data_IF_897228009632
#
_entry.id   IF_897228009632
#
_cell.length_a   1.000
_cell.length_b   1.000
_cell.length_c   1.000
_cell.angle_alpha   90.00
_cell.angle_beta   90.00
_cell.angle_gamma   90.00
#
_symmetry.space_group_name_H-M   'P 1'
#
loop_
_entity.id
_entity.type
_entity.pdbx_description
1 polymer ?
#
# COMPACT_ATOMS: atom_id res chain seq x y z
N UNK A 1 -14.09 -5.16 -2.78
CA UNK A 1 -14.55 -4.41 -1.85
C UNK A 1 -15.99 -3.59 -2.03
N UNK A 2 -16.55 -3.44 -3.07
CA UNK A 2 -18.15 -2.69 -2.91
C UNK A 2 -18.66 -3.68 -2.89
N UNK A 3 -18.80 -4.84 -2.84
CA UNK A 3 -19.91 -6.02 -2.99
C UNK A 3 -20.42 -5.99 -1.31
N UNK A 4 -19.96 -5.78 0.14
CA UNK A 4 -20.53 -5.51 0.99
C UNK A 4 -21.27 -3.95 0.93
N UNK A 5 -20.74 -2.81 0.53
CA UNK A 5 -21.77 -1.60 0.49
C UNK A 5 -22.60 -1.45 -0.12
N UNK A 6 -22.80 -2.21 -1.44
CA UNK A 6 -23.74 -2.20 -2.51
C UNK A 6 -24.89 -3.51 -1.55
N UNK A 7 -24.34 -4.43 -1.16
CA UNK A 7 -25.31 -5.17 -0.53
C UNK A 7 -26.03 -4.72 0.61
N UNK A 8 -25.41 -3.69 1.55
CA UNK A 8 -26.12 -3.18 2.57
C UNK A 8 -26.81 -2.26 1.75
N UNK A 9 -26.64 -1.35 0.60
CA UNK A 9 -27.34 -0.16 0.26
C UNK A 9 -28.75 -0.99 -0.53
N UNK A 10 -28.79 -2.57 -1.12
CA UNK A 10 -29.71 -2.81 -1.37
C UNK A 10 -30.57 -3.10 -0.57
N UNK A 11 -29.92 -3.77 0.89
CA UNK A 11 -30.81 -3.68 1.92
C UNK A 11 -31.24 -2.72 2.32
N UNK A 12 -30.88 -1.73 2.61
CA UNK A 12 -31.21 -0.22 2.94
C UNK A 12 -32.53 0.18 2.04
N UNK A 13 -31.97 0.27 0.80
CA UNK A 13 -33.45 0.78 -0.17
C UNK A 13 -34.70 -0.38 -0.04
N UNK A 14 -34.48 -1.54 0.17
CA UNK A 14 -35.47 -2.55 0.21
C UNK A 14 -36.61 -2.65 1.49
N UNK A 15 -35.62 -2.34 3.12
CA UNK A 15 -35.90 -1.89 4.03
C UNK A 15 -36.90 -0.61 4.00
N UNK A 16 -36.35 -0.08 3.49
CA UNK A 16 -37.19 1.19 3.43
C UNK A 16 -38.65 1.52 2.79
N UNK A 17 -38.96 0.59 2.19
CA UNK A 17 -40.11 0.52 1.09
C UNK A 17 -41.40 -0.85 1.61
N UNK A 18 -40.24 -1.91 1.76
CA UNK A 18 -41.31 -3.27 2.34
C UNK A 18 -41.28 -3.56 3.73
N UNK A 19 -42.22 -4.62 4.03
CA UNK A 19 -42.35 -5.39 5.32
C UNK A 19 -40.91 -5.60 6.23
N UNK A 20 -41.14 -5.41 7.97
CA UNK A 20 -39.37 -5.65 8.38
C UNK A 20 -39.55 -7.47 8.01
N UNK A 21 -40.40 -8.10 8.08
CA UNK A 21 -40.08 -9.32 7.52
C UNK A 21 -39.53 -9.65 6.71
N UNK A 22 -39.75 -8.78 5.26
CA UNK A 22 -39.08 -9.18 4.20
C UNK A 22 -37.67 -8.80 3.91
N UNK A 23 -37.44 -7.72 4.85
CA UNK A 23 -36.10 -7.34 4.80
C UNK A 23 -35.36 -8.18 5.70
N UNK A 24 -35.43 -9.07 6.64
CA UNK A 24 -35.24 -9.82 7.47
C UNK A 24 -34.63 -10.81 6.88
N UNK A 25 -35.48 -11.22 6.10
CA UNK A 25 -35.40 -12.69 5.00
C UNK A 25 -34.38 -12.27 3.53
N UNK A 26 -34.44 -11.06 3.35
CA UNK A 26 -33.61 -10.62 2.55
C UNK A 26 -32.14 -10.84 2.71
N UNK A 27 -31.79 -10.11 3.74
CA UNK A 27 -30.70 -9.92 4.81
C UNK A 27 -29.89 -11.40 5.67
N UNK A 28 -30.93 -12.09 5.69
CA UNK A 28 -30.50 -13.71 6.24
C UNK A 28 -30.06 -14.39 5.08
N UNK A 29 -30.94 -14.68 3.96
CA UNK A 29 -30.30 -14.74 2.72
C UNK A 29 -29.09 -14.40 2.17
N UNK A 30 -28.59 -12.90 1.93
CA UNK A 30 -27.03 -12.62 1.73
C UNK A 30 -25.99 -12.89 2.94
N UNK A 31 -26.85 -13.16 4.07
CA UNK A 31 -25.69 -13.38 5.29
C UNK A 31 -25.63 -15.02 4.84
N UNK A 32 -25.74 -15.58 4.35
CA UNK A 32 -25.97 -16.90 4.39
C UNK A 32 -24.97 -17.28 2.69
N UNK A 33 -25.14 -16.57 1.84
CA UNK A 33 -24.28 -16.71 0.76
C UNK A 33 -23.42 -15.94 1.28
N UNK A 34 -23.35 -14.83 1.50
CA UNK A 34 -22.09 -14.21 2.19
C UNK A 34 -21.31 -15.42 3.04
N UNK A 35 -21.84 -16.36 3.84
CA UNK A 35 -20.99 -17.57 4.82
C UNK A 35 -20.25 -18.55 3.94
N UNK A 36 -21.25 -18.77 2.58
CA UNK A 36 -20.75 -19.80 2.16
C UNK A 36 -20.03 -19.60 1.27
N UNK A 37 -19.97 -18.37 0.20
CA UNK A 37 -18.38 -17.75 -0.53
C UNK A 37 -17.61 -17.77 0.35
N UNK A 38 -17.68 -17.24 1.76
CA UNK A 38 -16.51 -17.03 2.65
C UNK A 38 -15.76 -18.60 2.46
N UNK A 39 -16.57 -19.52 3.47
CA UNK A 39 -16.13 -20.75 3.78
C UNK A 39 -15.69 -21.08 2.53
N UNK A 40 -16.43 -21.64 1.36
CA UNK A 40 -15.62 -21.93 0.16
C UNK A 40 -14.36 -21.00 -0.33
N UNK A 41 -13.77 -20.04 0.09
CA UNK A 41 -12.81 -19.21 -0.59
C UNK A 41 -11.59 -19.40 0.66
N UNK A 42 -12.38 -19.54 1.87
CA UNK A 42 -11.54 -19.99 3.02
C UNK A 42 -10.73 -21.65 2.85
N UNK A 43 -11.81 -22.47 2.38
CA UNK A 43 -11.46 -23.80 2.17
C UNK A 43 -10.50 -23.83 0.80
N UNK A 44 -10.64 -22.95 0.04
CA UNK A 44 -9.67 -22.99 -0.92
C UNK A 44 -8.40 -22.47 -0.99
N UNK A 45 -8.37 -21.52 0.11
CA UNK A 45 -7.27 -20.85 0.18
C UNK A 45 -6.58 -21.85 1.80
N UNK A 46 -7.39 -22.93 2.07
CA UNK A 46 -6.53 -24.01 2.87
C UNK A 46 -6.10 -25.03 2.19
N UNK A 47 -6.82 -24.98 1.09
CA UNK A 47 -6.41 -26.42 -0.05
C UNK A 47 -4.59 -25.77 -0.92
N UNK A 48 -5.35 -24.53 -1.45
CA UNK A 48 -3.94 -24.05 -2.57
C UNK A 48 -2.95 -23.54 -1.83
N UNK A 49 -2.83 -22.52 -0.19
CA UNK A 49 -1.78 -21.84 0.54
C UNK A 49 -1.50 -22.79 1.58
N UNK A 50 -2.35 -23.91 2.35
CA UNK A 50 -2.45 -23.95 3.68
C UNK A 50 -2.34 -23.27 4.75
N UNK A 51 -3.03 -22.26 4.38
CA UNK A 51 -3.51 -21.22 5.46
C UNK A 51 -4.89 -20.66 4.80
N UNK A 52 -5.47 -20.20 6.39
CA UNK A 52 -7.05 -19.65 6.00
C UNK A 52 -6.48 -18.08 4.68
N UNK A 53 -5.73 -17.38 5.14
CA UNK A 53 -5.29 -16.11 4.93
C UNK A 53 -4.14 -16.62 4.11
N UNK A 54 -4.30 -15.45 2.83
CA UNK A 54 -2.67 -15.33 1.85
C UNK A 54 -1.40 -14.82 2.69
N UNK A 55 -0.52 -15.26 1.91
CA UNK A 55 1.10 -14.84 3.25
C UNK A 55 0.86 -13.11 2.96
N UNK A 56 0.54 -12.41 1.94
CA UNK A 56 0.29 -10.81 1.43
C UNK A 56 -0.42 -10.26 2.74
N UNK A 57 -1.46 -11.11 3.54
CA UNK A 57 -1.89 -10.51 4.60
C UNK A 57 -0.82 -11.26 6.03
N UNK A 58 -0.74 -11.61 6.05
CA UNK A 58 0.53 -12.38 7.20
C UNK A 58 1.66 -11.54 7.43
N UNK A 59 2.59 -10.85 6.07
CA UNK A 59 3.55 -10.26 5.68
C UNK A 59 3.12 -9.08 5.82
N UNK A 60 1.99 -8.58 6.06
CA UNK A 60 1.42 -6.60 6.32
C UNK A 60 0.70 -6.51 7.11
N UNK A 61 0.31 -7.36 8.51
CA UNK A 61 -0.32 -7.60 9.34
C UNK A 61 0.75 -6.21 10.53
N UNK A 62 0.25 -5.87 11.06
CA UNK A 62 0.46 -4.45 11.88
C UNK A 62 0.70 -5.74 13.38
N UNK A 63 1.53 -5.11 14.41
CA UNK A 63 2.17 -5.91 15.57
C UNK A 63 0.74 -5.71 16.70
N UNK A 64 -0.08 -4.57 17.03
CA UNK A 64 -0.79 -4.06 17.75
C UNK A 64 -1.73 -3.28 16.88
N UNK A 65 -3.38 -3.25 17.41
CA UNK A 65 -4.38 -2.47 17.66
C UNK A 65 -3.94 -0.67 17.60
N UNK A 66 -2.79 -0.58 18.63
CA UNK A 66 -2.58 0.88 18.65
C UNK A 66 -1.93 1.25 17.72
N UNK A 67 -0.76 1.07 17.31
CA UNK A 67 0.06 0.99 15.89
C UNK A 67 -0.61 1.27 14.92
N UNK A 68 -1.88 0.45 14.86
CA UNK A 68 -3.04 0.79 13.56
C UNK A 68 -3.79 2.16 13.70
N UNK A 69 -4.23 2.51 15.01
CA UNK A 69 -4.47 3.36 15.37
C UNK A 69 -3.77 4.41 14.77
N UNK A 70 -2.68 4.71 15.47
CA UNK A 70 -1.55 5.82 15.44
C UNK A 70 -1.40 5.85 13.96
N UNK A 71 -1.18 5.06 13.21
CA UNK A 71 -0.74 5.18 11.64
C UNK A 71 -2.33 5.34 10.74
N UNK A 72 -3.35 4.76 11.23
CA UNK A 72 -4.32 4.73 10.68
C UNK A 72 -4.76 6.62 10.71
N UNK A 73 -4.89 7.22 11.85
CA UNK A 73 -4.93 8.15 12.55
C UNK A 73 -4.33 9.29 11.51
N UNK A 74 -3.04 9.52 11.27
CA UNK A 74 -2.53 9.91 10.22
C UNK A 74 -2.74 9.80 9.04
N UNK A 75 -2.82 8.89 8.57
CA UNK A 75 -3.36 8.84 6.66
C UNK A 75 -4.99 9.78 7.29
N UNK A 76 -5.39 9.04 8.06
CA UNK A 76 -6.67 9.77 8.13
C UNK A 76 -6.42 11.29 8.00
N UNK A 77 -5.77 11.96 8.94
CA UNK A 77 -5.48 13.28 9.04
C UNK A 77 -4.67 13.89 7.65
N UNK A 78 -4.06 12.95 7.07
CA UNK A 78 -3.33 13.19 5.51
C UNK A 78 -4.72 13.33 4.38
N UNK A 79 -5.67 12.48 4.43
CA UNK A 79 -7.01 12.46 3.72
C UNK A 79 -7.77 13.81 3.68
N UNK A 80 -7.90 14.15 5.47
CA UNK A 80 -8.67 15.36 5.58
C UNK A 80 -7.97 16.49 4.93
N UNK A 81 -6.52 16.71 4.87
CA UNK A 81 -6.10 17.57 4.18
C UNK A 81 -5.69 17.53 2.58
N UNK A 82 -5.53 16.61 2.30
CA UNK A 82 -5.83 16.19 0.61
C UNK A 82 -6.51 16.68 -0.68
N UNK A 83 -7.49 17.76 -0.04
CA UNK A 83 -8.72 18.54 -0.59
C UNK A 83 -9.73 19.38 0.49
N UNK A 84 -10.43 20.28 -0.12
CA UNK A 84 -11.32 21.11 0.80
C UNK A 84 -12.47 20.44 0.82
N UNK A 85 -12.98 19.70 -0.79
CA UNK A 85 -14.07 19.04 -0.73
C UNK A 85 -14.42 17.96 0.56
N UNK A 86 -12.80 17.28 0.85
CA UNK A 86 -12.83 16.29 1.91
C UNK A 86 -13.02 16.28 3.03
N UNK A 87 -12.18 17.75 3.81
CA UNK A 87 -12.35 18.28 4.89
C UNK A 87 -13.37 18.76 5.20
N UNK A 88 -14.03 19.55 4.25
CA UNK A 88 -15.58 20.61 4.41
C UNK A 88 -16.70 19.38 4.30
N UNK A 89 -16.41 18.73 3.18
CA UNK A 89 -17.15 17.77 3.24
C UNK A 89 -17.19 16.62 4.67
N UNK A 90 -16.09 16.37 5.03
CA UNK A 90 -16.14 15.34 6.75
C UNK A 90 -17.00 16.55 7.43
N UNK A 91 -16.51 17.67 7.48
CA UNK A 91 -16.90 18.78 8.36
C UNK A 91 -18.63 18.88 8.56
N UNK A 92 -18.82 18.92 7.26
CA UNK A 92 -20.53 19.17 7.14
C UNK A 92 -21.18 18.16 7.51
N UNK A 93 -20.66 16.63 7.01
CA UNK A 93 -21.32 15.27 7.46
C UNK A 93 -21.38 15.49 9.34
N UNK A 94 -20.41 15.67 9.60
CA UNK A 94 -20.79 15.86 11.34
C UNK A 94 -21.46 17.04 11.66
N UNK A 95 -21.35 18.09 10.91
CA UNK A 95 -22.64 19.20 11.60
C UNK A 95 -23.89 18.78 11.02
N UNK A 96 -24.36 17.97 10.05
CA UNK A 96 -25.43 17.74 9.54
C UNK A 96 -26.31 16.54 10.29
N UNK A 97 -25.16 15.52 11.50
CA UNK A 97 -25.71 14.62 12.18
C UNK A 97 -25.71 15.27 13.38
N UNK A 98 -25.03 16.09 13.77
CA UNK A 98 -26.11 16.77 14.72
C UNK A 98 -26.63 17.88 14.85
N UNK A 99 -27.08 18.41 13.63
CA UNK A 99 -28.87 18.70 13.24
C UNK A 99 -29.40 17.93 13.14
N UNK A 100 -29.46 16.30 12.52
CA UNK A 100 -30.81 15.45 12.69
C UNK A 100 -31.08 14.97 14.07
N UNK A 101 -29.55 15.37 14.77
CA UNK A 101 -29.76 14.52 16.28
C UNK A 101 -30.75 15.44 16.94
N UNK A 102 -30.70 17.22 16.95
CA UNK A 102 -30.99 18.05 17.21
C UNK A 102 -32.49 18.06 17.00
N UNK A 103 -32.97 18.12 15.63
CA UNK A 103 -34.25 18.14 15.00
C UNK A 103 -34.99 16.93 15.46
N UNK A 104 -34.75 15.63 15.96
CA UNK A 104 -35.28 14.67 16.63
C UNK A 104 -35.96 14.79 18.11
N UNK A 105 -35.08 15.75 18.88
CA UNK A 105 -35.33 16.41 19.84
C UNK A 105 -36.89 17.33 20.19
N UNK A 106 -36.68 17.98 18.87
CA UNK A 106 -37.79 19.16 18.67
C UNK A 106 -39.38 18.15 18.79
N UNK A 107 -40.08 18.63 19.27
CA UNK A 107 -41.87 17.86 19.07
C UNK A 107 -42.14 17.74 17.99
N UNK A 108 -42.16 16.68 16.93
CA UNK A 108 -42.70 16.37 15.93
C UNK A 108 -43.84 17.13 15.82
N UNK A 109 -44.02 18.40 15.47
CA UNK A 109 -45.58 19.00 14.59
C UNK A 109 -46.12 17.75 13.58
N UNK A 110 -46.81 16.74 13.59
CA UNK A 110 -47.41 15.97 12.95
C UNK A 110 -47.81 16.07 11.59
N UNK A 111 -46.94 15.78 10.92
CA UNK A 111 -47.00 15.95 9.37
C UNK A 111 -46.90 14.72 8.54
N UNK A 112 -48.19 13.90 8.52
CA UNK A 112 -48.35 12.46 9.00
C UNK A 112 -47.53 11.64 7.67
N UNK A 113 -47.46 12.42 6.23
CA UNK A 113 -47.57 11.16 5.62
C UNK A 113 -46.16 11.63 4.40
N UNK A 114 -44.92 12.01 4.55
CA UNK A 114 -43.83 12.24 3.76
C UNK A 114 -43.16 10.79 3.57
N UNK A 115 -43.64 10.01 2.58
CA UNK A 115 -43.23 8.62 2.16
C UNK A 115 -41.55 8.96 1.68
N UNK A 116 -41.14 10.01 1.85
CA UNK A 116 -39.32 9.94 1.54
C UNK A 116 -38.44 10.42 2.28
N UNK A 117 -38.89 10.44 3.52
CA UNK A 117 -37.90 10.81 4.68
C UNK A 117 -37.15 9.78 4.38
N UNK A 118 -36.13 10.24 3.44
CA UNK A 118 -34.49 9.86 3.32
C UNK A 118 -33.63 9.16 4.50
N UNK A 119 -33.73 7.67 4.73
CA UNK A 119 -32.90 7.09 6.07
C UNK A 119 -31.68 8.03 6.24
N UNK A 120 -30.95 8.87 6.37
CA UNK A 120 -30.21 9.84 6.49
C UNK A 120 -29.35 9.19 7.20
N UNK A 121 -29.79 8.70 8.80
CA UNK A 121 -29.01 8.05 9.47
C UNK A 121 -27.90 6.89 9.23
N UNK A 122 -28.55 6.56 8.35
CA UNK A 122 -27.85 5.06 8.15
C UNK A 122 -26.64 5.23 6.87
N UNK A 123 -27.65 6.04 5.78
CA UNK A 123 -26.38 6.51 5.36
C UNK A 123 -24.93 7.31 5.94
N UNK A 124 -25.69 8.32 6.93
CA UNK A 124 -24.03 8.52 7.34
C UNK A 124 -22.97 7.57 8.47
N UNK A 125 -23.62 6.64 9.21
CA UNK A 125 -23.33 5.73 9.76
C UNK A 125 -22.63 5.05 8.55
N UNK A 126 -23.05 4.68 7.72
CA UNK A 126 -22.17 3.47 6.59
C UNK A 126 -20.81 4.53 5.81
N UNK A 127 -21.27 5.78 5.61
CA UNK A 127 -20.03 6.40 5.50
C UNK A 127 -19.05 6.77 6.39
N UNK A 128 -19.52 6.86 7.87
CA UNK A 128 -18.49 7.02 8.96
C UNK A 128 -18.00 5.10 8.93
N UNK A 129 -18.17 4.23 8.79
CA UNK A 129 -17.48 2.75 8.33
C UNK A 129 -17.06 3.24 7.94
N UNK A 130 -17.02 3.90 6.35
CA UNK A 130 -15.82 3.69 5.53
C UNK A 130 -14.89 4.69 6.03
N UNK A 131 -15.31 5.76 6.88
CA UNK A 131 -14.25 6.24 7.45
C UNK A 131 -13.09 5.63 8.49
N UNK A 132 -13.63 4.62 9.21
CA UNK A 132 -13.06 4.30 10.13
C UNK A 132 -12.03 3.37 9.72
N UNK A 133 -12.93 2.34 9.35
CA UNK A 133 -12.65 1.10 8.66
C UNK A 133 -10.97 0.80 8.28
N UNK A 134 -10.40 2.50 7.19
CA UNK A 134 -8.42 2.29 7.30
C UNK A 134 -8.05 3.03 8.22
N UNK A 135 -8.94 3.80 9.34
CA UNK A 135 -7.72 4.15 10.68
C UNK A 135 -7.74 2.82 10.86
N UNK A 136 -8.86 1.69 11.82
CA UNK A 136 -8.79 0.40 12.26
C UNK A 136 -7.64 -0.53 11.54
N UNK A 137 -7.11 -0.32 10.49
CA UNK A 137 -6.37 -1.28 9.69
C UNK A 137 -5.25 -0.36 9.61
N UNK A 138 -5.16 0.54 9.99
CA UNK A 138 -3.73 1.62 9.38
C UNK A 138 -2.96 1.66 9.08
N UNK A 139 -4.09 2.21 8.19
CA UNK A 139 -4.01 3.32 6.75
C UNK A 139 -3.36 2.42 5.66
N UNK A 140 -2.40 3.08 4.49
CA UNK A 140 -1.99 2.94 3.47
C UNK A 140 -0.75 3.61 3.51
N UNK A 141 0.47 3.52 3.31
CA UNK A 141 1.67 4.40 2.51
C UNK A 141 2.05 4.92 1.39
N UNK A 142 0.86 4.20 0.32
CA UNK A 142 0.55 4.44 -1.01
C UNK A 142 -0.31 6.05 -0.79
N UNK A 143 0.08 6.93 -2.03
CA UNK A 143 -0.50 8.46 -1.95
C UNK A 143 -1.60 8.40 -2.02
N UNK A 144 -2.43 9.16 -2.58
CA UNK A 144 -4.05 9.56 -3.08
C UNK A 144 -4.89 9.00 -2.12
N UNK A 145 -4.30 8.99 -0.61
CA UNK A 145 -5.42 8.28 0.25
C UNK A 145 -6.45 6.96 -0.06
N UNK A 146 -5.40 6.18 -1.63
CA UNK A 146 -6.29 5.00 -2.25
C UNK A 146 -7.24 4.07 -0.82
N UNK A 147 -7.20 4.21 0.14
CA UNK A 147 -8.12 3.12 0.88
C UNK A 147 -9.34 4.41 1.52
N UNK A 148 -9.32 5.69 1.35
CA UNK A 148 -10.43 6.52 1.73
C UNK A 148 -11.12 6.92 0.53
N UNK A 149 -10.53 6.24 -1.15
CA UNK A 149 -10.96 6.77 -1.98
C UNK A 149 -13.17 6.47 -2.20
N UNK A 150 -13.22 5.19 -1.62
CA UNK A 150 -14.53 4.76 -1.79
C UNK A 150 -15.85 5.77 -0.57
N UNK A 151 -14.98 6.44 0.07
CA UNK A 151 -15.53 7.61 0.97
C UNK A 151 -16.04 8.88 0.24
N UNK A 152 -15.10 9.03 -0.43
CA UNK A 152 -15.36 10.25 -1.56
C UNK A 152 -16.35 10.61 -2.27
N UNK A 153 -17.12 9.95 -2.83
CA UNK A 153 -18.59 9.92 -3.80
C UNK A 153 -19.64 10.07 -2.75
N UNK A 154 -19.32 9.55 -1.16
CA UNK A 154 -19.95 9.32 -0.27
C UNK A 154 -20.46 10.80 0.18
N UNK A 155 -19.39 11.34 0.24
CA UNK A 155 -19.22 12.97 0.94
C UNK A 155 -20.00 13.89 0.23
N UNK A 156 -19.22 14.06 -1.35
CA UNK A 156 -20.15 14.46 -1.90
C UNK A 156 -21.46 14.33 -2.10
N UNK A 157 -22.37 13.23 -1.76
CA UNK A 157 -23.48 12.75 -1.57
C UNK A 157 -23.72 13.70 -0.86
N UNK A 158 -23.50 13.59 0.58
CA UNK A 158 -23.75 14.07 1.90
C UNK A 158 -23.59 15.07 1.78
N UNK A 159 -23.12 16.06 1.18
CA UNK A 159 -22.88 17.67 0.57
C UNK A 159 -24.41 18.05 0.29
N UNK A 160 -24.60 17.29 -1.10
CA UNK A 160 -26.14 17.26 -1.86
C UNK A 160 -26.86 17.22 -1.25
N UNK A 161 -27.05 16.20 -0.39
CA UNK A 161 -28.35 16.18 0.60
C UNK A 161 -28.32 17.33 1.61
N UNK A 162 -27.28 17.61 2.32
CA UNK A 162 -27.28 18.64 3.17
C UNK A 162 -27.66 20.14 2.54
N UNK A 163 -27.67 20.20 1.46
CA UNK A 163 -27.91 21.53 0.69
C UNK A 163 -29.51 20.93 0.58
N UNK A 164 -30.06 20.04 -0.26
CA UNK A 164 -31.34 19.96 -0.74
C UNK A 164 -32.21 19.74 1.05
N UNK A 165 -31.67 19.46 2.26
CA UNK A 165 -32.60 19.33 3.54
C UNK A 165 -32.46 21.06 3.72
N UNK A 166 -31.57 21.85 3.90
CA UNK A 166 -31.10 22.78 3.84
C UNK A 166 -32.17 24.16 3.16
N UNK A 167 -32.37 23.56 1.76
CA UNK A 167 -33.38 24.31 0.92
C UNK A 167 -34.61 24.38 1.73
N UNK A 168 -35.25 22.88 2.66
CA UNK A 168 -36.35 23.01 2.82
C UNK A 168 -36.70 23.67 4.36
N UNK A 169 -35.39 24.01 4.89
CA UNK A 169 -35.64 24.94 5.69
C UNK A 169 -35.85 26.12 5.46
N UNK A 170 -36.85 26.55 6.49
CA UNK A 170 -37.65 28.09 6.08
C UNK A 170 -36.44 29.62 6.33
N UNK A 171 -35.38 29.28 6.63
CA UNK A 171 -34.59 30.01 6.08
C UNK A 171 -34.17 30.95 5.03
N UNK A 172 -33.87 32.09 5.49
CA UNK A 172 -33.88 33.17 4.09
C UNK A 172 -32.55 32.45 3.60
N UNK A 173 -31.40 31.93 4.06
CA UNK A 173 -30.11 31.29 3.00
C UNK A 173 -30.61 30.08 2.38
N UNK A 174 -31.62 29.47 3.23
CA UNK A 174 -32.45 28.01 2.62
C UNK A 174 -32.85 28.82 1.25
N UNK A 175 -33.35 29.66 0.89
CA UNK A 175 -33.84 30.58 -0.17
C UNK A 175 -32.90 30.65 -1.53
N UNK A 176 -31.56 31.56 -0.66
CA UNK A 176 -30.57 31.59 -1.75
C UNK A 176 -29.93 30.44 -2.33
N UNK A 177 -29.51 29.57 -1.25
CA UNK A 177 -28.72 27.89 -1.74
C UNK A 177 -29.52 27.31 -2.79
N UNK A 178 -31.23 27.59 -2.70
CA UNK A 178 -32.19 27.02 -3.52
C UNK A 178 -31.86 27.05 -5.18
N UNK A 179 -31.70 28.86 -4.96
CA UNK A 179 -31.70 29.35 -6.55
C UNK A 179 -30.75 28.98 -7.44
N UNK A 180 -29.16 28.81 -6.38
CA UNK A 180 -27.90 28.94 -6.90
C UNK A 180 -27.16 27.68 -6.62
N UNK A 181 -27.84 27.07 -5.76
CA UNK A 181 -26.97 25.85 -4.82
C UNK A 181 -26.24 25.00 -6.18
N UNK A 182 -26.95 24.47 -7.02
CA UNK A 182 -26.91 23.31 -8.31
C UNK A 182 -25.53 24.25 -8.83
N UNK A 183 -25.78 25.13 -9.03
CA UNK A 183 -24.39 26.02 -9.73
C UNK A 183 -23.04 26.02 -8.48
N UNK A 184 -23.57 26.57 -7.57
CA UNK A 184 -22.42 26.66 -6.33
C UNK A 184 -21.69 24.85 -6.16
N UNK A 185 -22.50 24.36 -6.42
CA UNK A 185 -22.11 22.97 -5.65
C UNK A 185 -21.27 22.35 -7.12
N UNK A 186 -21.85 22.83 -8.24
CA UNK A 186 -20.78 22.14 -9.37
C UNK A 186 -19.42 23.63 -9.68
N UNK A 187 -19.61 24.70 -9.28
CA UNK A 187 -18.25 25.36 -8.90
C UNK A 187 -17.47 24.81 -8.15
N UNK A 188 -17.84 24.59 -6.42
CA UNK A 188 -16.92 24.26 -5.92
C UNK A 188 -16.18 22.54 -6.37
N UNK A 189 -17.02 21.84 -6.84
CA UNK A 189 -16.62 20.27 -7.74
C UNK A 189 -15.54 20.77 -8.60
N UNK A 190 -15.69 21.55 -9.25
CA UNK A 190 -14.86 22.34 -10.59
C UNK A 190 -13.70 22.78 -9.49
N UNK A 191 -14.02 24.04 -8.84
CA UNK A 191 -12.23 24.14 -8.12
C UNK A 191 -11.86 22.90 -7.67
N UNK A 192 -12.47 22.51 -6.93
CA UNK A 192 -12.04 21.26 -6.14
C UNK A 192 -11.22 20.46 -7.38
N UNK A 193 -11.35 19.92 -8.26
CA UNK A 193 -11.07 19.26 -8.83
C UNK A 193 -10.01 19.84 -9.70
N UNK A 194 -10.15 21.47 -10.00
CA UNK A 194 -8.91 22.09 -10.57
C UNK A 194 -7.66 22.44 -9.57
N UNK A 195 -8.15 22.25 -8.28
CA UNK A 195 -7.32 22.08 -6.80
C UNK A 195 -6.36 21.01 -6.59
N UNK A 196 -7.44 19.73 -7.00
CA UNK A 196 -6.94 18.64 -6.73
C UNK A 196 -5.74 18.40 -7.62
N UNK A 197 -6.03 18.97 -9.50
CA UNK A 197 -5.23 18.23 -10.56
C UNK A 197 -4.00 19.55 -10.23
N UNK A 198 -3.99 20.51 -9.59
CA UNK A 198 -2.80 21.51 -9.37
C UNK A 198 -2.03 21.10 -8.37
N UNK A 199 -2.68 20.68 -7.06
CA UNK A 199 -1.96 20.13 -6.09
C UNK A 199 -1.31 18.22 -6.04
N UNK A 200 -1.79 17.50 -7.18
CA UNK A 200 -1.35 16.63 -7.34
C UNK A 200 -0.32 16.49 -8.57
N UNK A 201 -0.08 17.14 -8.59
CA UNK A 201 0.66 17.38 -10.24
C UNK A 201 0.04 16.68 -11.60
N UNK A 202 -1.08 16.33 -11.40
CA UNK A 202 -2.10 16.13 -12.57
C UNK A 202 -2.24 17.39 -13.62
N UNK A 203 -1.10 17.42 -14.05
CA UNK A 203 -1.04 18.31 -15.05
C UNK A 203 -1.68 17.70 -16.63
N UNK A 204 -2.38 18.19 -17.06
CA UNK A 204 -2.90 17.62 -18.46
C UNK A 204 -1.73 17.23 -19.31
N UNK A 205 0.01 17.78 -19.20
CA UNK A 205 0.60 17.52 -19.64
C UNK A 205 1.40 16.13 -19.27
N UNK A 206 1.64 16.10 -18.05
CA UNK A 206 1.94 14.56 -17.57
C UNK A 206 1.10 13.79 -17.98
N UNK A 207 -0.12 14.26 -18.09
CA UNK A 207 -1.40 12.97 -18.84
C UNK A 207 -0.54 12.44 -19.87
N UNK A 208 -0.21 13.41 -20.77
CA UNK A 208 0.29 13.10 -22.08
C UNK A 208 2.01 12.67 -22.51
N UNK A 209 2.96 12.57 -21.30
CA UNK A 209 3.57 11.80 -21.64
C UNK A 209 4.24 10.69 -20.75
N UNK A 210 4.05 10.71 -19.55
CA UNK A 210 4.45 9.47 -18.51
C UNK A 210 3.11 8.86 -17.68
N UNK A 211 2.97 7.80 -17.70
CA UNK A 211 1.71 7.50 -16.85
C UNK A 211 2.23 7.20 -15.24
N UNK A 212 1.31 8.02 -14.78
CA UNK A 212 2.14 7.56 -12.64
C UNK A 212 2.42 6.50 -12.93
N UNK A 213 1.28 5.29 -13.22
CA UNK A 213 1.85 4.02 -13.21
C UNK A 213 3.01 3.21 -14.22
N UNK A 214 3.70 4.28 -14.96
CA UNK A 214 4.88 3.94 -15.96
C UNK A 214 6.06 3.18 -15.30
N UNK A 215 6.84 3.85 -13.94
CA UNK A 215 7.16 3.11 -13.02
C UNK A 215 6.93 1.78 -12.46
N UNK A 216 5.75 1.49 -12.03
CA UNK A 216 5.48 0.09 -12.07
C UNK A 216 5.84 -0.89 -12.98
N UNK A 217 5.43 -0.64 -14.16
CA UNK A 217 5.51 -1.23 -15.34
C UNK A 217 7.06 -1.37 -15.55
N UNK A 218 8.30 0.03 -15.13
CA UNK A 218 9.41 -0.29 -15.57
C UNK A 218 10.18 -0.91 -14.12
N UNK A 219 9.93 -0.96 -12.98
CA UNK A 219 9.91 -2.04 -12.09
C UNK A 219 10.15 -3.48 -12.40
N UNK A 220 8.85 -3.84 -13.12
CA UNK A 220 8.40 -5.27 -13.44
C UNK A 220 9.50 -5.71 -14.50
N UNK A 221 9.72 -4.31 -15.72
CA UNK A 221 10.58 -4.74 -16.65
C UNK A 221 12.24 -5.17 -16.61
N UNK A 222 12.27 -4.19 -14.95
CA UNK A 222 13.72 -4.15 -15.02
C UNK A 222 14.17 -5.31 -14.17
N UNK A 223 12.76 -6.14 -13.25
CA UNK A 223 13.38 -7.20 -12.50
C UNK A 223 12.97 -8.37 -14.00
N UNK A 224 12.42 -8.50 -14.36
CA UNK A 224 12.48 -8.99 -16.04
C UNK A 224 13.88 -9.55 -16.48
N UNK A 225 14.46 -8.35 -16.56
CA UNK A 225 15.41 -7.98 -17.09
C UNK A 225 16.63 -8.76 -16.63
N UNK A 226 16.65 -8.07 -15.01
CA UNK A 226 17.60 -9.14 -14.16
C UNK A 226 17.45 -10.49 -13.62
N UNK A 227 16.53 -10.77 -14.32
CA UNK A 227 16.44 -12.43 -13.94
C UNK A 227 17.01 -13.04 -15.41
N UNK A 228 16.95 -12.72 -16.23
CA UNK A 228 17.38 -12.99 -17.70
C UNK A 228 19.31 -12.81 -17.46
N UNK A 229 19.23 -11.44 -17.32
CA UNK A 229 20.39 -11.42 -16.72
C UNK A 229 21.23 -12.26 -15.76
N UNK A 230 20.55 -12.52 -14.44
CA UNK A 230 21.41 -13.58 -13.70
C UNK A 230 21.13 -15.03 -14.44
N UNK A 231 20.42 -15.62 -15.04
CA UNK A 231 20.31 -16.61 -16.07
C UNK A 231 21.28 -16.83 -16.73
N UNK A 232 21.86 -15.97 -17.80
CA UNK A 232 22.67 -15.62 -18.34
C UNK A 232 24.12 -15.88 -17.55
N UNK A 233 24.23 -15.03 -16.49
CA UNK A 233 25.74 -15.25 -15.67
C UNK A 233 26.17 -16.37 -14.91
N UNK A 234 25.02 -17.42 -14.74
CA UNK A 234 25.01 -18.63 -14.23
C UNK A 234 24.70 -20.06 -14.77
N UNK A 235 24.47 -20.02 -16.15
CA UNK A 235 24.33 -21.06 -17.39
C UNK A 235 24.99 -21.94 -16.91
N UNK A 236 26.60 -21.86 -16.54
CA UNK A 236 27.17 -23.28 -16.71
C UNK A 236 27.15 -23.85 -15.16
N UNK A 237 27.10 -22.80 -13.97
CA UNK A 237 26.76 -23.78 -12.65
C UNK A 237 25.31 -24.52 -12.64
N UNK A 238 25.47 -26.48 -12.18
CA UNK A 238 24.58 -27.28 -12.48
C UNK A 238 23.39 -26.63 -11.47
N UNK A 239 23.79 -25.85 -10.65
CA UNK A 239 22.73 -25.39 -9.53
C UNK A 239 23.02 -23.71 -9.18
N UNK A 240 21.59 -23.01 -9.73
CA UNK A 240 21.69 -21.52 -9.85
C UNK A 240 21.56 -21.32 -8.04
N UNK A 241 22.13 -20.40 -7.86
CA UNK A 241 22.38 -19.57 -6.41
C UNK A 241 21.06 -19.10 -6.36
N UNK A 242 21.03 -19.08 -5.19
CA UNK A 242 19.50 -18.28 -4.20
C UNK A 242 19.75 -17.11 -3.81
N UNK A 243 18.86 -16.34 -4.73
CA UNK A 243 18.80 -14.84 -4.80
C UNK A 243 17.67 -14.40 -4.25
N UNK A 244 18.16 -13.73 -3.17
CA UNK A 244 17.35 -13.12 -1.97
C UNK A 244 17.28 -11.33 -2.57
N UNK A 245 15.81 -11.36 -2.66
CA UNK A 245 14.97 -9.71 -3.46
C UNK A 245 14.02 -9.59 -1.86
N UNK A 246 14.15 -7.72 -1.67
CA UNK A 246 12.98 -7.32 -1.18
C UNK A 246 12.13 -7.28 -2.07
N UNK A 247 10.91 -6.92 -3.00
CA UNK A 247 10.10 -7.43 -3.87
C UNK A 247 10.13 -8.25 -4.95
N UNK A 248 9.71 -9.38 -5.10
CA UNK A 248 10.22 -10.03 -5.90
C UNK A 248 9.96 -10.34 -7.39
N UNK A 249 8.78 -9.47 -7.42
CA UNK A 249 8.41 -8.81 -8.64
C UNK A 249 8.67 -9.68 -10.10
N UNK A 250 9.13 -8.60 -10.93
CA UNK A 250 9.29 -9.37 -12.08
C UNK A 250 10.82 -10.57 -12.41
N UNK A 251 11.70 -10.37 -11.74
CA UNK A 251 12.75 -11.11 -11.71
C UNK A 251 12.01 -13.09 -11.10
N UNK A 252 11.32 -12.63 -10.04
CA UNK A 252 10.56 -14.33 -10.03
C UNK A 252 10.01 -14.96 -11.23
N UNK A 253 9.93 -14.39 -12.19
CA UNK A 253 9.44 -14.29 -13.59
C UNK A 253 10.12 -14.91 -14.13
N UNK A 254 11.35 -14.58 -14.77
CA UNK A 254 12.39 -14.98 -15.18
C UNK A 254 13.69 -16.06 -14.51
N UNK A 255 13.90 -15.35 -13.39
CA UNK A 255 15.22 -16.13 -13.63
C UNK A 255 14.42 -17.49 -12.76
N UNK A 256 15.49 -18.43 -13.00
CA UNK A 256 14.85 -19.98 -12.93
C UNK A 256 16.12 -20.58 -11.56
N UNK A 257 16.53 -19.73 -10.93
CA UNK A 257 16.87 -20.57 -9.45
C UNK A 257 16.14 -19.77 -8.80
N UNK A 258 16.54 -20.32 -7.27
CA UNK A 258 15.89 -20.02 -5.94
C UNK A 258 15.42 -18.91 -5.99
N UNK A 259 14.30 -18.03 -5.78
CA UNK A 259 14.01 -16.89 -5.16
C UNK A 259 13.35 -16.50 -3.81
N UNK A 260 14.42 -15.88 -3.14
CA UNK A 260 13.64 -15.64 -1.73
C UNK A 260 13.09 -14.24 -1.68
N UNK A 261 11.54 -14.02 -0.87
CA UNK A 261 10.59 -12.96 -1.14
C UNK A 261 11.52 -12.34 0.47
N UNK A 262 12.05 -10.79 0.78
CA UNK A 262 12.33 -10.93 2.19
C UNK A 262 11.39 -10.12 2.69
N UNK A 263 9.93 -9.95 1.75
CA UNK A 263 8.59 -9.57 2.08
C UNK A 263 7.90 -10.44 2.58
N UNK A 264 8.17 -11.40 2.23
CA UNK A 264 7.07 -12.74 2.87
C UNK A 264 6.07 -12.35 1.74
N UNK A 265 6.09 -11.86 0.72
CA UNK A 265 4.71 -12.35 -0.15
C UNK A 265 4.46 -13.69 -0.56
N UNK A 266 5.71 -14.00 -1.30
CA UNK A 266 5.76 -15.36 -1.74
C UNK A 266 6.65 -16.62 -1.12
N UNK A 267 7.05 -16.01 -0.16
CA UNK A 267 8.21 -16.80 0.97
C UNK A 267 7.52 -17.19 2.23
N UNK A 268 6.54 -18.06 2.94
CA UNK A 268 6.41 -18.84 3.68
C UNK A 268 6.80 -18.05 5.18
N UNK A 269 8.21 -18.69 4.87
CA UNK A 269 8.90 -18.23 6.13
C UNK A 269 9.13 -17.30 6.71
N UNK A 270 9.06 -16.28 5.92
CA UNK A 270 8.83 -14.47 6.01
C UNK A 270 7.52 -14.13 6.56
N UNK A 271 6.70 -14.64 5.98
CA UNK A 271 5.47 -14.75 6.27
C UNK A 271 4.69 -14.58 7.39
N UNK A 272 5.05 -15.99 7.96
CA UNK A 272 5.05 -16.34 9.25
C UNK A 272 5.71 -16.53 10.16
N UNK A 273 7.20 -15.96 9.93
CA UNK A 273 7.71 -15.43 10.80
C UNK A 273 7.54 -15.04 12.17
N UNK A 274 8.01 -15.54 13.77
CA UNK A 274 7.32 -14.87 14.71
C UNK A 274 8.43 -13.56 15.33
N UNK A 275 8.57 -12.37 14.10
CA UNK A 275 9.13 -11.27 14.30
C UNK A 275 8.40 -9.99 14.32
N UNK A 276 9.31 -8.68 14.81
CA UNK A 276 8.86 -7.52 15.05
C UNK A 276 8.12 -7.04 13.60
N UNK A 277 6.37 -6.85 13.46
CA UNK A 277 6.09 -6.20 12.63
C UNK A 277 6.21 -4.54 12.51
N UNK A 278 7.31 -4.13 12.96
CA UNK A 278 7.45 -2.59 13.01
C UNK A 278 8.50 -2.54 12.52
N UNK A 279 8.22 -0.79 11.66
CA UNK A 279 8.49 -0.37 10.31
C UNK A 279 8.02 0.01 9.55
N UNK A 280 8.21 -0.07 8.30
CA UNK A 280 7.62 0.55 7.02
C UNK A 280 6.15 0.18 6.87
N UNK A 281 5.28 0.49 7.00
CA UNK A 281 3.73 0.06 6.68
C UNK A 281 3.46 -1.01 5.47
N UNK A 282 3.12 -2.26 5.69
CA UNK A 282 3.15 -3.07 4.63
C UNK A 282 4.86 -3.72 3.61
N UNK A 283 6.01 -3.75 4.55
CA UNK A 283 6.89 -3.65 4.17
C UNK A 283 7.84 -4.27 5.74
N UNK A 284 7.34 -4.02 6.56
CA UNK A 284 7.75 -4.54 8.12
C UNK A 284 8.34 -6.03 8.48
N UNK A 285 7.95 -6.94 7.35
CA UNK A 285 7.99 -8.25 7.85
C UNK A 285 9.45 -8.81 7.54
N UNK A 286 10.77 -8.44 7.05
CA UNK A 286 11.60 -9.04 6.80
C UNK A 286 12.50 -8.97 8.56
N UNK A 287 13.02 -10.09 9.25
CA UNK A 287 13.49 -9.74 9.91
C UNK A 287 15.36 -10.65 9.92
N UNK A 288 16.31 -10.27 10.13
CA UNK A 288 17.63 -10.13 10.07
C UNK A 288 17.77 -11.58 10.61
N UNK A 289 17.35 -12.41 11.59
CA UNK A 289 17.83 -13.60 12.21
C UNK A 289 17.61 -14.48 11.34
N UNK A 290 15.67 -14.52 10.86
CA UNK A 290 15.61 -15.58 9.55
C UNK A 290 16.85 -15.50 8.17
N UNK A 291 16.77 -14.11 8.23
CA UNK A 291 17.82 -13.84 6.58
C UNK A 291 19.47 -14.60 6.58
N UNK A 292 19.69 -14.67 7.97
CA UNK A 292 21.08 -15.55 8.61
C UNK A 292 21.08 -16.87 8.50
N UNK A 293 20.12 -17.62 9.31
CA UNK A 293 19.80 -18.55 9.39
C UNK A 293 19.35 -18.91 7.50
N UNK A 294 18.75 -18.45 6.36
CA UNK A 294 18.57 -18.79 4.99
C UNK A 294 19.90 -18.76 4.59
N UNK A 295 20.62 -17.71 4.59
CA UNK A 295 22.20 -17.18 4.30
C UNK A 295 22.25 -17.33 2.73
N UNK A 296 20.96 -16.75 1.91
CA UNK A 296 20.84 -16.05 0.57
C UNK A 296 22.36 -16.14 0.02
N UNK A 297 22.80 -17.06 -1.62
CA UNK A 297 23.87 -16.75 -1.94
C UNK A 297 24.02 -15.03 -2.70
N UNK A 298 23.20 -14.42 -3.21
CA UNK A 298 22.93 -13.30 -3.56
C UNK A 298 21.91 -12.38 -2.74
N UNK A 299 22.03 -11.41 -2.23
CA UNK A 299 21.25 -10.46 -1.90
C UNK A 299 21.01 -8.58 -3.14
N UNK A 300 20.26 -9.11 -3.53
CA UNK A 300 19.63 -7.57 -4.48
C UNK A 300 19.44 -6.66 -4.12
N UNK A 301 20.53 -5.71 -3.75
CA UNK A 301 20.64 -4.35 -3.38
C UNK A 301 21.81 -3.29 -3.32
N UNK A 302 21.48 -2.13 -2.70
CA UNK A 302 22.15 -1.69 -2.88
C UNK A 302 22.73 -0.73 -1.59
N UNK A 303 24.13 -0.45 -1.12
CA UNK A 303 24.41 -0.26 0.03
C UNK A 303 23.81 1.67 0.24
N UNK A 304 23.86 1.22 1.48
CA UNK A 304 23.08 2.64 1.92
C UNK A 304 24.14 3.83 1.84
N UNK A 305 22.80 4.54 1.43
CA UNK A 305 23.01 6.21 0.59
C UNK A 305 22.13 7.27 0.71
N UNK A 306 22.01 8.21 0.33
CA UNK A 306 21.37 9.44 0.82
C UNK A 306 20.06 9.41 0.02
N UNK A 307 20.37 8.65 -1.30
CA UNK A 307 19.06 8.57 -2.44
C UNK A 307 17.99 7.88 -1.63
N UNK A 308 16.61 8.33 -2.47
CA UNK A 308 15.04 7.61 -2.01
C UNK A 308 15.55 6.06 -1.67
N UNK A 309 16.22 5.43 -2.75
CA UNK A 309 16.40 3.79 -2.95
C UNK A 309 16.89 2.73 -2.01
N UNK A 310 18.60 3.63 -1.89
CA UNK A 310 19.24 2.93 -0.94
C UNK A 310 18.42 3.41 0.97
N UNK A 311 17.41 4.56 1.22
CA UNK A 311 17.07 4.57 2.58
C UNK A 311 16.14 3.23 2.31
N UNK A 312 15.13 3.35 1.15
CA UNK A 312 13.64 2.20 1.07
C UNK A 312 14.62 1.17 1.35
N UNK A 313 15.61 0.75 0.96
CA UNK A 313 16.14 -0.61 1.55
C UNK A 313 16.70 -0.96 2.58
N UNK A 314 17.39 0.29 2.57
CA UNK A 314 17.68 0.04 4.27
C UNK A 314 16.95 0.06 5.56
N UNK A 315 15.82 0.78 5.52
CA UNK A 315 14.77 0.70 6.41
C UNK A 315 13.63 -0.31 6.21
N UNK A 316 13.60 -1.02 4.83
CA UNK A 316 12.99 -2.33 4.94
C UNK A 316 13.96 -3.45 5.10
N UNK A 317 15.13 -3.78 5.33
CA UNK A 317 16.06 -4.16 5.56
C UNK A 317 16.58 -4.13 7.27
N UNK A 318 15.50 -3.47 8.13
CA UNK A 318 15.77 -3.09 9.03
C UNK A 318 17.51 -2.50 9.64
N UNK A 319 18.12 -2.07 9.09
CA UNK A 319 19.60 -1.88 8.93
C UNK A 319 20.64 -3.13 8.69
N UNK A 320 19.71 -3.98 7.99
CA UNK A 320 20.38 -5.26 7.72
C UNK A 320 22.01 -4.96 7.31
N UNK A 321 21.93 -4.16 5.88
CA UNK A 321 23.24 -3.61 5.12
C UNK A 321 24.61 -3.04 6.30
N UNK A 322 23.86 -2.12 7.32
CA UNK A 322 24.85 -1.44 8.18
C UNK A 322 25.77 -2.59 9.31
N UNK A 323 25.02 -3.95 9.17
CA UNK A 323 25.23 -4.54 10.48
C UNK A 323 26.47 -5.30 10.06
N UNK A 324 27.11 -5.39 11.36
CA UNK A 324 28.92 -5.95 11.34
C UNK A 324 28.69 -7.79 10.78
N UNK A 325 27.84 -8.45 11.26
CA UNK A 325 27.03 -10.00 10.46
C UNK A 325 27.14 -9.67 9.27
N UNK A 326 26.86 -9.02 8.97
CA UNK A 326 26.16 -8.99 7.83
C UNK A 326 27.86 -8.52 6.51
N UNK A 327 28.06 -7.32 6.95
CA UNK A 327 29.94 -7.10 6.10
C UNK A 327 30.57 -7.66 6.11
N UNK A 328 30.55 -9.40 7.22
CA UNK A 328 31.62 -10.32 7.67
C UNK A 328 31.10 -11.10 6.31
N UNK A 329 29.67 -12.10 6.47
CA UNK A 329 29.12 -12.44 5.33
C UNK A 329 29.21 -12.33 3.87
N UNK A 330 28.97 -11.30 3.91
CA UNK A 330 28.54 -10.65 2.46
C UNK A 330 29.83 -9.24 2.01
N UNK A 331 29.83 -8.96 0.72
CA UNK A 331 30.56 -8.11 0.25
C UNK A 331 30.08 -7.57 -1.24
N UNK A 332 30.32 -6.36 -1.08
CA UNK A 332 29.56 -5.47 -2.30
C UNK A 332 29.92 -5.37 -3.57
N UNK A 333 30.01 -6.20 -4.65
CA UNK A 333 31.05 -5.86 -5.88
C UNK A 333 30.39 -6.27 -7.31
N UNK A 334 30.77 -6.01 -8.00
CA UNK A 334 30.44 -6.62 -9.67
C UNK A 334 31.50 -8.28 -9.91
N UNK A 335 30.04 -9.11 -10.12
CA UNK A 335 30.16 -10.30 -10.85
C UNK A 335 30.24 -10.42 -11.81
N UNK A 336 31.46 -10.41 -13.24
CA UNK A 336 31.39 -10.79 -13.93
C UNK A 336 31.54 -12.23 -15.02
N UNK A 337 30.77 -12.60 -15.50
CA UNK A 337 31.17 -13.97 -16.42
C UNK A 337 32.49 -13.69 -16.96
N UNK A 338 33.35 -14.84 -16.74
CA UNK A 338 34.83 -15.13 -17.36
C UNK A 338 34.26 -15.42 -19.08
N UNK A 339 35.18 -14.70 -19.69
CA UNK A 339 34.90 -14.57 -21.11
C UNK A 339 33.46 -14.02 -21.95
N UNK A 340 32.92 -13.48 -21.59
CA UNK A 340 31.74 -12.95 -21.58
C UNK A 340 31.50 -11.68 -21.33
N UNK A 341 31.64 -10.93 -22.39
CA UNK A 341 31.63 -8.82 -22.03
C UNK A 341 30.14 -8.65 -22.00
N UNK A 342 29.91 -8.15 -21.23
CA UNK A 342 28.40 -7.11 -20.96
C UNK A 342 27.39 -7.87 -19.56
N UNK A 343 27.75 -9.55 -19.63
CA UNK A 343 27.11 -10.16 -18.59
C UNK A 343 27.89 -9.44 -17.12
N UNK A 344 27.63 -9.06 -16.35
CA UNK A 344 27.95 -8.45 -15.37
C UNK A 344 26.82 -8.06 -14.44
N UNK A 345 26.88 -8.08 -13.08
CA UNK A 345 25.34 -8.10 -11.82
C UNK A 345 26.43 -7.20 -10.58
N UNK A 346 26.19 -6.39 -10.07
CA UNK A 346 26.74 -5.25 -9.05
C UNK A 346 25.35 -5.55 -7.83
N UNK A 347 25.86 -6.22 -7.01
CA UNK A 347 25.33 -6.17 -5.84
C UNK A 347 26.45 -7.16 -4.51
N UNK A 348 25.66 -7.07 -3.59
CA UNK A 348 25.51 -8.19 -2.47
C UNK A 348 26.21 -9.61 -2.65
N UNK A 349 27.02 -9.96 -2.72
CA UNK A 349 27.24 -11.49 -2.40
C UNK A 349 27.73 -12.21 -0.92
N UNK A 350 27.69 -13.89 -0.77
CA UNK A 350 28.15 -14.12 -0.01
C UNK A 350 29.58 -14.70 -0.22
N UNK A 351 30.62 -14.41 0.83
CA UNK A 351 31.67 -14.75 0.55
C UNK A 351 31.77 -16.30 0.62
N UNK A 352 30.97 -17.09 1.09
CA UNK A 352 31.13 -18.29 0.70
C UNK A 352 30.56 -18.95 -0.56
N UNK A 353 29.81 -17.73 -1.00
CA UNK A 353 29.19 -17.81 -2.57
C UNK A 353 30.63 -17.78 -3.75
N UNK A 354 31.21 -16.63 -3.73
CA UNK A 354 32.15 -16.33 -4.41
C UNK A 354 33.14 -17.08 -3.95
N UNK A 355 33.58 -17.70 -2.93
CA UNK A 355 34.91 -18.97 -3.06
C UNK A 355 33.97 -19.83 -4.33
N UNK A 356 33.15 -20.64 -4.08
CA UNK A 356 32.85 -21.62 -5.10
C UNK A 356 32.37 -21.20 -6.67
N UNK A 357 32.71 -19.53 -6.55
CA UNK A 357 32.62 -19.11 -8.12
C UNK A 357 33.99 -19.10 -8.26
N UNK A 358 34.81 -18.79 -7.67
CA UNK A 358 36.40 -18.38 -8.02
C UNK A 358 36.85 -19.76 -8.53
N UNK A 359 36.67 -20.73 -7.50
CA UNK A 359 37.19 -22.24 -7.60
C UNK A 359 36.54 -22.75 -8.98
N UNK A 360 35.11 -22.35 -9.86
CA UNK A 360 35.02 -23.02 -10.60
C UNK A 360 35.32 -22.18 -12.03
N UNK A 361 35.95 -21.06 -11.90
CA UNK A 361 36.27 -19.82 -12.96
C UNK A 361 35.59 -19.49 -13.66
N UNK A 362 34.32 -19.77 -13.60
CA UNK A 362 33.26 -19.28 -14.25
C UNK A 362 32.86 -18.17 -14.65
N UNK A 363 32.82 -17.25 -13.21
CA UNK A 363 33.16 -15.53 -13.04
C UNK A 363 34.08 -15.10 -12.57
N UNK A 364 34.26 -13.99 -12.18
CA UNK A 364 35.05 -13.37 -11.64
C UNK A 364 34.68 -12.00 -11.01
N UNK A 365 35.09 -11.96 -9.58
CA UNK A 365 34.44 -10.81 -8.75
C UNK A 365 35.65 -9.74 -8.77
N UNK A 366 34.86 -8.07 -9.07
CA UNK A 366 35.65 -7.22 -8.23
C UNK A 366 34.91 -6.65 -7.10
N UNK A 367 35.53 -6.65 -5.42
CA UNK A 367 34.90 -5.84 -4.78
C UNK A 367 34.94 -4.16 -5.19
N UNK A 368 33.98 -3.25 -5.08
CA UNK A 368 33.53 -1.90 -5.51
C UNK A 368 33.19 -1.28 -4.18
N UNK A 369 33.02 -2.01 -3.06
CA UNK A 369 32.81 -0.86 -1.94
C UNK A 369 33.17 -1.97 -0.83
N UNK A 370 33.92 -1.38 0.46
CA UNK A 370 34.30 -2.16 1.50
C UNK A 370 33.61 -1.43 2.79
N UNK A 371 32.83 -2.17 3.47
CA UNK A 371 32.16 -1.56 5.08
C UNK A 371 33.43 -1.33 6.00
N UNK A 372 33.21 -0.26 6.18
CA UNK A 372 34.66 0.47 6.89
C UNK A 372 33.87 0.72 8.71
N UNK A 373 33.11 0.00 8.99
CA UNK A 373 32.63 -0.34 10.10
C UNK A 373 31.03 0.78 10.54
N UNK A 374 31.37 1.54 9.58
CA UNK A 374 30.04 2.71 9.96
C UNK A 374 29.50 2.67 8.26
N UNK A 375 30.17 3.38 7.23
CA UNK A 375 29.35 2.83 6.28
C UNK A 375 30.24 2.55 4.58
N UNK A 376 29.36 2.02 3.84
CA UNK A 376 30.15 1.76 2.34
C UNK A 376 31.21 2.54 1.57
N UNK A 377 32.56 2.52 1.85
CA UNK A 377 33.08 3.01 1.23
C UNK A 377 33.84 2.59 -0.17
N UNK A 378 34.17 3.31 -1.12
CA UNK A 378 34.91 3.01 -2.40
C UNK A 378 36.10 1.78 -2.47
N UNK A 379 36.25 0.74 -3.13
CA UNK A 379 37.86 0.37 -2.80
C UNK A 379 38.40 1.14 -3.75
N UNK A 380 39.60 1.07 -3.59
CA UNK A 380 40.65 2.27 -4.61
C UNK A 380 40.20 3.59 -5.49
N UNK A 381 39.56 4.58 -4.52
CA UNK A 381 40.04 5.39 -4.40
C UNK A 381 41.22 5.61 -3.32
N UNK A 382 42.77 5.68 -3.34
CA UNK A 382 43.47 5.91 -2.97
C UNK A 382 43.34 7.44 -2.52
N UNK A 383 42.96 8.13 -1.77
CA UNK A 383 42.88 9.58 -1.68
C UNK A 383 44.40 9.47 -1.10
N UNK A 384 45.23 9.67 -2.70
CA UNK A 384 46.15 10.34 -2.66
C UNK A 384 45.67 11.87 -2.78
N UNK A 385 45.05 12.44 -1.81
CA UNK A 385 44.87 14.27 -0.86
C UNK A 385 46.46 14.65 -0.82
N UNK A 386 46.81 14.65 -2.40
CA UNK A 386 47.94 16.02 -2.58
C UNK A 386 47.39 17.24 -1.54
N UNK A 387 48.33 16.67 -0.48
CA UNK A 387 48.22 18.14 0.79
C UNK A 387 48.15 19.28 0.03
N UNK A 388 48.07 20.57 0.01
CA UNK A 388 48.20 22.03 -0.73
C UNK A 388 49.02 21.83 -0.39
N UNK A 389 50.61 21.79 -1.62
CA UNK A 389 51.68 22.58 -1.39
C UNK A 389 51.53 24.16 -0.85
N UNK A 390 51.31 24.47 0.39
CA UNK A 390 51.84 25.90 0.75
C UNK A 390 52.87 26.52 0.56
#
# INVERSE_FOLDING_TARGET
MLAVPFALFLLWRHGTSTARSTCSRAASYLAVVFLLVLAALTGFRLWYFGYPLPNTYYAKVSPSLIYNLTGGFEYFVEFLSSGIVVGAGTALLLIFLLLLAARRRLPSVSSPDSPNRCNYPHFVSFTFLLLILPVLTGGDHFAMSRFFQPVFPMLCLALTLFVIEMRQSALRFGAFLSRYGAASLFLLALLDCLLFAWGNGASLADWRWESPIDNEFRIAEKGIALGHRLNSLFTELPVKPGVAVIPAGGIARSYTGPIIDLLGLNDTRFAHYQGSREGMKGHASFEKELFFSIAPDILIGVPPGPDKGSRFTNDTLKGLLVDQAFARQYCYGSLSRTGTVGVQLTSFFSRRFLASVEESGVASFSETMQFDGTTYVKVGVSDQILAPRY
#
